data_IF_674763736811
#
_entry.id   IF_674763736811
#
_cell.length_a   1.000
_cell.length_b   1.000
_cell.length_c   1.000
_cell.angle_alpha   90.00
_cell.angle_beta   90.00
_cell.angle_gamma   90.00
#
_symmetry.space_group_name_H-M   'P 1'
#
loop_
_entity.id
_entity.type
_entity.pdbx_description
1 polymer ?
#
# COMPACT_ATOMS: atom_id res chain seq x y z
N UNK A 1 -4.23 -30.45 40.18
CA UNK A 1 -2.78 -30.96 38.80
C UNK A 1 -4.19 -30.78 37.80
N UNK A 2 -4.83 -32.12 37.37
CA UNK A 2 -5.34 -32.46 35.82
C UNK A 2 -6.74 -31.31 35.88
N UNK A 3 -7.39 -31.58 37.79
CA UNK A 3 -8.45 -30.90 37.75
C UNK A 3 -8.58 -29.06 36.82
N UNK A 4 -7.73 -28.35 37.84
CA UNK A 4 -7.30 -26.84 37.47
C UNK A 4 -6.41 -26.76 36.14
N UNK A 5 -6.18 -28.07 35.73
CA UNK A 5 -5.53 -27.57 34.05
C UNK A 5 -7.02 -27.77 33.19
N UNK A 6 -8.12 -28.41 33.66
CA UNK A 6 -9.45 -28.67 32.94
C UNK A 6 -10.13 -27.38 33.03
N UNK A 7 -10.38 -26.87 34.44
CA UNK A 7 -10.89 -25.67 34.62
C UNK A 7 -10.63 -24.14 34.22
N UNK A 8 -8.97 -24.08 33.81
CA UNK A 8 -8.44 -23.50 33.31
C UNK A 8 -8.75 -23.60 31.66
N UNK A 9 -8.55 -24.84 30.84
CA UNK A 9 -7.93 -24.89 29.69
C UNK A 9 -9.45 -24.87 28.50
N UNK A 10 -10.59 -25.70 29.35
CA UNK A 10 -12.00 -25.69 28.44
C UNK A 10 -12.85 -24.53 28.81
N UNK A 11 -12.66 -22.98 29.46
CA UNK A 11 -12.83 -22.20 29.24
C UNK A 11 -12.50 -21.59 27.93
N UNK A 12 -11.03 -21.45 27.89
CA UNK A 12 -10.15 -20.64 26.72
C UNK A 12 -9.92 -21.41 25.33
N UNK A 13 -10.49 -22.81 25.67
CA UNK A 13 -10.60 -23.62 24.71
C UNK A 13 -12.54 -23.05 23.46
N UNK A 14 -13.30 -23.27 24.43
CA UNK A 14 -14.05 -22.96 24.46
C UNK A 14 -14.65 -20.98 23.62
N UNK A 15 -13.47 -20.16 24.16
CA UNK A 15 -13.10 -18.87 23.71
C UNK A 15 -12.90 -18.56 22.23
N UNK A 16 -11.80 -19.99 21.88
CA UNK A 16 -11.07 -20.08 20.83
C UNK A 16 -11.73 -20.54 20.11
N UNK A 17 -12.76 -21.10 20.15
CA UNK A 17 -13.59 -22.50 19.35
C UNK A 17 -14.67 -20.83 18.72
N UNK A 18 -15.67 -20.05 19.80
CA UNK A 18 -16.12 -19.05 19.48
C UNK A 18 -15.44 -18.17 18.86
N UNK A 19 -14.57 -17.19 18.83
CA UNK A 19 -13.92 -16.51 18.38
C UNK A 19 -14.05 -17.36 16.71
N UNK A 20 -13.07 -18.60 16.47
CA UNK A 20 -13.32 -18.90 15.34
C UNK A 20 -13.82 -19.04 14.47
N UNK A 21 -15.57 -19.52 15.48
CA UNK A 21 -16.85 -19.55 14.41
C UNK A 21 -17.20 -17.86 14.16
N UNK A 22 -16.53 -16.88 14.57
CA UNK A 22 -17.29 -15.50 14.67
C UNK A 22 -16.17 -14.98 13.60
N UNK A 23 -15.12 -15.54 13.53
CA UNK A 23 -13.90 -15.01 12.45
C UNK A 23 -13.25 -16.13 11.95
N UNK A 24 -13.00 -15.88 10.71
CA UNK A 24 -13.07 -16.69 9.86
C UNK A 24 -11.19 -16.52 9.68
N UNK A 25 -10.26 -17.50 9.55
CA UNK A 25 -8.90 -17.43 9.95
C UNK A 25 -8.45 -16.44 8.86
N UNK A 26 -8.78 -16.67 7.51
CA UNK A 26 -8.39 -15.75 6.26
C UNK A 26 -8.92 -14.64 6.35
N UNK A 27 -9.89 -14.02 7.43
CA UNK A 27 -10.35 -12.94 7.66
C UNK A 27 -9.40 -11.97 8.74
N UNK A 28 -8.79 -12.64 9.39
CA UNK A 28 -8.13 -12.75 10.53
C UNK A 28 -6.38 -12.05 9.69
N UNK A 29 -6.25 -13.25 8.96
CA UNK A 29 -4.87 -12.69 8.24
C UNK A 29 -4.89 -11.46 6.82
N UNK A 30 -6.01 -11.83 6.85
CA UNK A 30 -6.41 -10.53 5.94
C UNK A 30 -6.00 -9.11 6.83
N UNK A 31 -7.08 -9.31 7.47
CA UNK A 31 -6.90 -7.98 8.42
C UNK A 31 -5.32 -7.33 9.27
N UNK A 32 -4.98 -8.72 9.63
CA UNK A 32 -3.55 -8.60 9.96
C UNK A 32 -2.48 -7.84 8.75
N UNK A 33 -2.64 -8.29 8.08
CA UNK A 33 -2.04 -7.94 6.56
C UNK A 33 -2.36 -6.31 6.42
N UNK A 34 -3.52 -5.75 6.45
CA UNK A 34 -4.17 -4.92 5.65
C UNK A 34 -3.61 -3.40 7.12
N UNK A 35 -3.26 -4.09 8.08
CA UNK A 35 -2.81 -3.27 9.76
C UNK A 35 -1.68 -3.05 9.32
N UNK A 36 -1.11 -3.78 8.75
CA UNK A 36 0.30 -3.84 8.30
C UNK A 36 0.99 -2.92 7.71
N UNK A 37 -0.06 -3.22 6.82
CA UNK A 37 0.59 -2.07 5.43
C UNK A 37 0.15 -0.63 5.32
N UNK A 38 -0.57 -0.64 6.44
CA UNK A 38 -1.11 0.80 7.11
C UNK A 38 -0.45 1.10 7.87
N UNK A 39 0.45 0.94 9.22
CA UNK A 39 1.39 0.88 9.98
C UNK A 39 2.52 1.58 9.24
N UNK A 40 2.92 0.51 8.21
CA UNK A 40 4.54 0.87 7.43
C UNK A 40 4.33 2.47 6.72
N UNK A 41 2.59 2.35 6.25
CA UNK A 41 2.83 3.64 5.64
C UNK A 41 2.64 4.51 6.14
N UNK A 42 1.96 4.60 7.35
CA UNK A 42 1.95 5.66 8.98
C UNK A 42 3.17 6.05 9.18
N UNK A 43 4.13 4.90 9.37
CA UNK A 43 5.86 5.55 9.60
C UNK A 43 6.02 6.64 9.21
N UNK A 44 6.45 5.92 7.63
CA UNK A 44 6.92 6.46 6.37
C UNK A 44 6.07 7.97 6.38
N UNK A 45 5.02 8.08 6.30
CA UNK A 45 4.23 9.23 6.30
C UNK A 45 4.91 10.30 7.50
N UNK A 46 5.03 9.78 8.36
CA UNK A 46 5.07 10.42 9.85
C UNK A 46 6.89 10.94 9.56
N UNK A 47 7.81 9.80 9.19
CA UNK A 47 9.30 10.09 8.72
C UNK A 47 8.90 11.30 7.68
N UNK A 48 8.33 11.42 6.66
CA UNK A 48 8.27 12.13 5.18
C UNK A 48 7.98 13.68 5.98
N UNK A 49 6.71 14.14 6.87
CA UNK A 49 6.54 15.35 7.42
C UNK A 49 6.91 15.56 8.86
N UNK A 50 7.99 14.76 9.63
CA UNK A 50 8.51 14.98 10.98
C UNK A 50 9.02 16.60 10.48
N UNK A 51 9.60 16.76 9.52
CA UNK A 51 10.06 18.26 9.53
C UNK A 51 9.44 18.96 8.93
N UNK A 52 8.55 18.51 7.91
CA UNK A 52 7.88 19.60 6.64
C UNK A 52 6.38 20.30 7.43
N UNK A 53 5.70 19.26 8.36
CA UNK A 53 4.60 19.11 8.85
C UNK A 53 3.32 19.39 7.75
N UNK A 54 1.99 20.18 7.81
CA UNK A 54 1.03 20.16 7.50
C UNK A 54 0.71 21.51 6.46
N UNK A 55 2.07 22.77 6.62
CA UNK A 55 2.70 23.69 5.69
C UNK A 55 3.14 23.34 4.46
N UNK A 56 3.50 21.65 4.52
CA UNK A 56 4.21 21.10 3.06
C UNK A 56 3.24 20.56 2.38
N UNK A 57 3.35 21.21 1.23
CA UNK A 57 2.38 20.76 -0.39
C UNK A 57 3.37 19.55 -1.12
N UNK A 58 2.64 18.50 -1.18
CA UNK A 58 3.42 17.17 -1.84
C UNK A 58 2.93 16.84 -3.35
N UNK A 59 3.67 17.00 -4.35
CA UNK A 59 3.11 16.48 -5.38
C UNK A 59 3.35 15.36 -5.36
N UNK A 60 1.97 14.01 -5.33
CA UNK A 60 2.12 12.74 -5.51
C UNK A 60 1.63 11.99 -7.58
N UNK A 61 2.51 11.85 -8.14
CA UNK A 61 2.02 11.43 -9.35
C UNK A 61 0.94 10.43 -9.23
N UNK A 62 0.39 10.52 -10.42
CA UNK A 62 -0.76 10.13 -10.67
C UNK A 62 -0.62 8.27 -10.96
N UNK A 63 -1.18 7.32 -10.35
CA UNK A 63 -1.41 6.13 -10.28
C UNK A 63 -2.42 5.42 -10.83
N UNK A 64 -2.93 6.48 -11.65
CA UNK A 64 -4.18 5.93 -12.22
C UNK A 64 -4.19 5.05 -13.43
N UNK A 65 -4.54 3.84 -13.54
CA UNK A 65 -5.11 3.16 -15.06
C UNK A 65 -5.45 4.27 -16.35
N UNK A 66 -5.97 4.97 -16.31
CA UNK A 66 -6.34 5.76 -17.11
C UNK A 66 -5.75 6.57 -18.19
N UNK A 67 -4.48 6.61 -17.63
CA UNK A 67 -3.24 7.34 -18.80
C UNK A 67 -2.66 6.67 -19.71
N UNK A 68 -2.69 6.82 -20.71
CA UNK A 68 -2.85 5.74 -22.20
C UNK A 68 -1.11 5.88 -22.78
N UNK A 69 -0.21 6.52 -22.16
CA UNK A 69 0.55 6.20 -22.47
C UNK A 69 1.99 5.66 -21.04
N UNK A 70 1.06 5.63 -20.03
CA UNK A 70 1.71 5.16 -18.67
C UNK A 70 1.93 3.54 -18.47
N UNK A 71 3.50 3.54 -18.05
CA UNK A 71 4.23 2.22 -17.96
C UNK A 71 3.29 1.30 -16.59
N UNK A 72 2.67 2.31 -16.00
CA UNK A 72 1.68 1.84 -14.68
C UNK A 72 0.33 1.09 -15.37
N UNK A 73 0.13 1.05 -16.39
CA UNK A 73 -1.18 0.63 -17.11
C UNK A 73 -1.31 -0.56 -16.97
N UNK A 74 -2.64 -1.04 -16.42
CA UNK A 74 -3.55 -2.16 -15.74
C UNK A 74 -3.05 -2.94 -14.72
N UNK A 75 -2.05 -2.60 -13.78
CA UNK A 75 -1.81 -3.00 -12.72
C UNK A 75 -2.37 -2.50 -11.48
N UNK A 76 -3.37 -3.38 -10.45
CA UNK A 76 -3.48 -3.20 -9.37
C UNK A 76 -2.79 -1.64 -8.53
N UNK A 77 -2.96 -0.66 -8.14
CA UNK A 77 -2.86 0.20 -7.52
C UNK A 77 -1.94 0.45 -6.44
N UNK A 78 -1.91 -1.12 -5.90
CA UNK A 78 -1.10 -1.72 -5.39
C UNK A 78 -1.21 -0.71 -3.39
N UNK A 79 0.00 -0.62 -2.50
CA UNK A 79 0.00 -0.09 -1.61
C UNK A 79 0.22 1.44 -1.78
N UNK A 80 0.17 2.09 -3.43
CA UNK A 80 0.87 3.28 -3.14
C UNK A 80 -0.52 4.22 -3.32
N UNK A 81 -1.37 3.83 -3.27
CA UNK A 81 -2.95 4.41 -2.99
C UNK A 81 -3.10 5.06 -1.31
N UNK A 82 -2.78 3.63 -0.62
CA UNK A 82 -2.76 3.59 0.70
C UNK A 82 -1.77 4.37 1.47
N UNK A 83 -0.81 4.53 0.92
CA UNK A 83 0.21 5.67 0.95
C UNK A 83 -0.30 7.17 0.80
N UNK A 84 -0.87 7.36 -0.44
CA UNK A 84 -1.26 9.03 -1.04
C UNK A 84 -2.32 9.12 0.40
N UNK A 85 -3.56 8.17 0.70
CA UNK A 85 -4.24 8.40 1.69
C UNK A 85 -3.58 8.62 2.93
N UNK A 86 -2.74 8.17 3.42
CA UNK A 86 -2.39 8.23 4.79
C UNK A 86 -1.51 9.71 4.81
N UNK A 87 -0.72 10.16 3.34
CA UNK A 87 0.14 11.29 3.46
C UNK A 87 -0.76 12.48 4.07
N UNK A 88 -2.38 11.98 2.86
CA UNK A 88 -3.46 13.18 3.18
C UNK A 88 -3.61 13.89 4.44
N UNK A 89 -3.43 12.67 5.58
CA UNK A 89 -3.61 13.42 7.04
C UNK A 89 -2.16 13.95 7.45
N UNK A 90 -1.40 14.04 6.99
CA UNK A 90 -0.08 14.74 7.34
C UNK A 90 0.17 15.86 6.71
N UNK A 91 -0.19 16.21 5.30
CA UNK A 91 -0.13 17.29 4.98
C UNK A 91 -0.75 17.33 3.56
N UNK A 92 -0.49 18.82 2.37
CA UNK A 92 -1.61 18.85 1.74
C UNK A 92 -0.77 18.13 -0.20
N UNK A 93 -2.15 16.88 -0.33
CA UNK A 93 -1.03 16.39 -1.19
C UNK A 93 -1.77 16.67 -2.08
N UNK A 94 -1.55 16.94 -3.72
CA UNK A 94 -2.19 17.31 -5.14
C UNK A 94 -1.30 16.46 -5.70
N UNK A 95 -2.25 15.90 -6.81
CA UNK A 95 -2.29 14.70 -7.60
C UNK A 95 -1.58 15.52 -8.89
N UNK A 96 -0.50 15.43 -9.38
CA UNK A 96 0.49 15.74 -10.54
C UNK A 96 0.31 14.79 -11.53
N UNK A 97 -0.01 14.90 -12.64
CA UNK A 97 -0.49 14.26 -13.99
C UNK A 97 1.09 14.05 -14.06
N UNK A 98 1.35 12.59 -14.64
CA UNK A 98 2.60 11.98 -14.68
C UNK A 98 3.53 12.20 -15.99
N UNK A 99 3.63 13.70 -16.18
CA UNK A 99 4.24 13.99 -17.57
C UNK A 99 6.03 13.27 -17.76
N UNK A 100 6.13 11.89 -17.65
CA UNK A 100 7.42 11.36 -18.40
C UNK A 100 8.43 11.68 -17.43
N UNK A 101 7.96 12.31 -16.17
CA UNK A 101 9.07 12.78 -15.10
C UNK A 101 10.12 11.69 -14.67
N UNK A 102 10.03 10.26 -14.68
CA UNK A 102 11.58 9.10 -14.60
C UNK A 102 12.10 9.07 -15.62
N UNK A 103 11.70 9.40 -17.17
CA UNK A 103 11.94 9.34 -18.25
C UNK A 103 13.19 11.08 -18.49
N UNK A 104 12.68 12.02 -18.17
CA UNK A 104 13.12 13.10 -18.44
C UNK A 104 14.69 13.83 -17.44
N UNK A 105 15.67 14.37 -17.79
CA UNK A 105 16.60 15.30 -16.79
C UNK A 105 15.99 16.37 -16.29
N UNK A 106 16.13 15.94 -14.78
CA UNK A 106 14.86 17.44 -14.30
C UNK A 106 15.53 18.69 -14.30
N UNK A 107 16.86 18.73 -15.33
CA UNK A 107 17.59 20.12 -15.32
C UNK A 107 17.45 20.30 -17.01
N UNK A 108 16.87 19.93 -17.95
CA UNK A 108 17.27 20.16 -19.26
C UNK A 108 15.94 19.38 -19.57
N UNK A 109 15.47 18.96 -19.15
CA UNK A 109 13.98 17.90 -19.65
C UNK A 109 14.48 17.13 -20.93
N UNK A 110 15.45 16.88 -21.20
CA UNK A 110 15.70 15.75 -22.20
C UNK A 110 15.25 14.32 -21.62
N UNK A 111 15.00 13.71 -22.62
CA UNK A 111 14.84 12.18 -22.35
C UNK A 111 16.08 11.58 -22.35
N UNK A 112 16.07 10.71 -21.09
CA UNK A 112 17.82 10.06 -20.32
C UNK A 112 16.99 8.48 -21.69
N UNK A 113 18.18 8.36 -23.07
CA UNK A 113 17.93 7.35 -23.03
C UNK A 113 19.08 6.05 -22.50
N UNK A 114 18.38 4.96 -22.44
CA UNK A 114 18.99 3.31 -21.52
C UNK A 114 18.24 3.29 -20.03
N UNK A 115 17.20 4.29 -19.75
CA UNK A 115 16.49 3.22 -19.04
C UNK A 115 14.99 2.78 -19.44
N UNK A 116 15.44 1.11 -19.17
CA UNK A 116 14.36 0.49 -19.55
C UNK A 116 13.37 0.08 -18.48
N UNK A 117 12.36 0.97 -19.66
CA UNK A 117 10.76 0.50 -18.74
C UNK A 117 10.69 -0.88 -19.65
N UNK A 118 10.47 -2.00 -18.56
CA UNK A 118 10.51 -2.99 -19.41
C UNK A 118 8.94 -3.17 -18.73
N UNK A 119 7.75 -3.27 -20.03
CA UNK A 119 6.69 -3.11 -19.76
C UNK A 119 6.91 -4.69 -19.45
N UNK A 120 6.23 -5.33 -18.11
CA UNK A 120 5.96 -6.75 -18.26
C UNK A 120 4.95 -7.14 -19.15
N UNK A 121 5.16 -7.88 -19.92
CA UNK A 121 4.20 -8.44 -21.12
C UNK A 121 3.38 -9.43 -20.00
N UNK A 122 2.02 -9.03 -20.51
CA UNK A 122 0.86 -9.62 -20.01
C UNK A 122 0.98 -11.29 -21.35
N UNK A 123 1.38 -11.96 -19.92
CA UNK A 123 1.26 -13.52 -20.97
C UNK A 123 -0.14 -13.40 -21.41
N UNK A 124 -0.76 -13.16 -22.31
CA UNK A 124 -2.04 -13.54 -22.95
C UNK A 124 -1.52 -15.08 -23.82
N UNK A 125 -2.12 -15.68 -23.02
CA UNK A 125 -1.78 -17.16 -23.72
C UNK A 125 -3.14 -18.24 -22.48
N UNK A 126 -3.87 -18.10 -23.20
CA UNK A 126 -5.21 -19.00 -22.47
C UNK A 126 -5.99 -18.93 -23.69
N UNK A 127 -6.05 -19.97 -24.61
CA UNK A 127 -7.43 -20.26 -25.69
C UNK A 127 -8.53 -20.79 -24.94
#
# INVERSE_FOLDING_TARGET
MLEECARYMVPCMSALLQFHTNEGFCELIFKRYHAHRKALADAVCKEFTEEAGRKTTVGFGSWSTSDPGGIIKGRPAGPVNAVKECLGYYCHVVTIDENRRSQLQHRCHMRMDGQRHEKAKDEDGKK
#
